data_IF_297065035393
#
_entry.id   IF_297065035393
#
_cell.length_a   1.000
_cell.length_b   1.000
_cell.length_c   1.000
_cell.angle_alpha   90.00
_cell.angle_beta   90.00
_cell.angle_gamma   90.00
#
_symmetry.space_group_name_H-M   'P 1'
#
loop_
_entity.id
_entity.type
_entity.pdbx_description
1 polymer ?
#
# COMPACT_ATOMS: atom_id res chain seq x y z
N UNK A 1 13.87 6.28 11.74
CA UNK A 1 14.16 6.29 10.75
C UNK A 1 12.65 6.52 9.82
N UNK A 2 12.14 6.80 9.06
CA UNK A 2 11.36 7.30 7.74
C UNK A 2 11.97 6.95 7.11
N UNK A 3 12.17 5.81 6.10
CA UNK A 3 12.32 5.55 4.54
C UNK A 3 11.68 6.74 3.89
N UNK A 4 12.47 7.46 3.43
CA UNK A 4 12.26 9.12 2.81
C UNK A 4 11.11 8.52 1.11
N UNK A 5 9.91 7.65 1.78
CA UNK A 5 8.95 7.32 0.47
C UNK A 5 7.76 7.91 0.66
N UNK A 6 7.68 8.98 -0.44
CA UNK A 6 6.39 9.33 -0.22
C UNK A 6 5.04 8.86 -0.35
N UNK A 7 3.77 9.63 0.52
CA UNK A 7 2.57 8.76 0.13
C UNK A 7 2.17 8.71 -1.37
N UNK A 8 2.74 8.86 -2.28
CA UNK A 8 2.13 8.39 -3.52
C UNK A 8 3.02 6.89 -4.19
N UNK A 9 4.44 6.90 -3.50
CA UNK A 9 5.33 6.18 -3.86
C UNK A 9 4.54 4.45 -2.93
N UNK A 10 4.26 4.83 -1.36
CA UNK A 10 3.64 3.81 -0.77
C UNK A 10 2.32 3.18 -1.07
N UNK A 11 1.46 4.04 -1.90
CA UNK A 11 0.40 3.77 -2.53
C UNK A 11 0.75 2.71 -3.58
N UNK A 12 1.66 3.45 -4.50
CA UNK A 12 1.86 2.07 -5.65
C UNK A 12 2.21 0.57 -5.25
N UNK A 13 3.38 0.98 -4.24
CA UNK A 13 3.50 -0.29 -3.68
C UNK A 13 2.83 -1.09 -3.16
N UNK A 14 1.88 -0.62 -1.91
CA UNK A 14 0.59 -1.07 -1.61
C UNK A 14 -0.20 -1.83 -2.68
N UNK A 15 -0.74 -1.02 -3.63
CA UNK A 15 -1.60 -1.60 -4.83
C UNK A 15 -1.09 -2.40 -5.77
N UNK A 16 0.35 -2.91 -5.93
CA UNK A 16 1.08 -3.76 -6.58
C UNK A 16 1.02 -4.93 -5.76
N UNK A 17 1.27 -4.90 -4.45
CA UNK A 17 1.09 -6.06 -3.32
C UNK A 17 -0.42 -6.86 -3.34
N UNK A 18 -1.85 -5.69 -3.26
CA UNK A 18 -2.89 -5.80 -3.30
C UNK A 18 -3.12 -7.12 -4.56
N UNK A 19 -2.77 -6.24 -5.85
CA UNK A 19 -2.93 -6.98 -7.34
C UNK A 19 -2.71 -8.15 -7.37
N UNK A 20 -1.15 -8.51 -7.09
CA UNK A 20 -0.63 -9.70 -7.06
C UNK A 20 -0.92 -10.79 -6.25
N UNK A 21 -1.73 -10.62 -5.05
CA UNK A 21 -2.55 -11.73 -4.35
C UNK A 21 -4.12 -11.88 -5.73
N UNK A 22 -4.35 -10.91 -6.28
CA UNK A 22 -5.43 -11.42 -7.08
C UNK A 22 -5.11 -11.62 -8.47
N UNK A 23 -4.19 -11.25 -9.14
CA UNK A 23 -3.78 -11.52 -10.48
C UNK A 23 -2.77 -12.40 -10.81
N UNK A 24 -2.29 -13.28 -11.67
CA UNK A 24 -1.59 -13.93 -12.24
C UNK A 24 -0.09 -13.07 -12.12
N UNK A 25 -0.29 -12.00 -12.89
CA UNK A 25 0.45 -10.65 -13.22
C UNK A 25 -0.01 -9.34 -13.04
N UNK A 26 0.70 -8.85 -12.45
CA UNK A 26 0.80 -7.19 -12.11
C UNK A 26 1.11 -6.70 -13.89
N UNK A 27 0.49 -5.64 -14.14
CA UNK A 27 0.98 -4.64 -15.33
C UNK A 27 0.76 -3.34 -14.66
N UNK A 28 1.14 -2.57 -15.09
CA UNK A 28 0.85 -0.71 -15.17
C UNK A 28 -0.59 -0.49 -15.24
N UNK A 29 -1.22 -0.79 -16.33
CA UNK A 29 -2.73 -1.05 -16.73
C UNK A 29 -3.55 -1.29 -15.30
N UNK A 30 -3.19 -2.53 -15.09
CA UNK A 30 -3.86 -2.98 -13.56
C UNK A 30 -4.34 -1.37 -12.33
N UNK A 31 -2.85 -1.15 -12.50
CA UNK A 31 -2.40 -0.24 -11.46
C UNK A 31 -2.76 0.77 -11.55
N UNK A 32 -3.11 0.98 -12.80
CA UNK A 32 -3.72 2.57 -13.28
C UNK A 32 -5.68 2.62 -12.89
N UNK A 33 -5.67 1.04 -13.06
CA UNK A 33 -7.42 1.24 -13.60
C UNK A 33 -7.42 1.44 -11.43
N UNK A 34 -6.78 0.56 -10.84
CA UNK A 34 -7.32 0.21 -8.94
C UNK A 34 -7.12 1.56 -8.92
N UNK A 35 -6.27 2.28 -9.23
CA UNK A 35 -5.92 3.99 -8.66
C UNK A 35 -6.73 5.46 -9.26
N UNK A 36 -7.53 4.65 -9.97
CA UNK A 36 -8.00 5.58 -11.00
C UNK A 36 -6.75 7.20 -11.38
N UNK A 37 -5.90 6.20 -11.85
CA UNK A 37 -4.49 7.21 -12.15
C UNK A 37 -4.54 7.04 -13.84
N UNK A 38 -4.12 8.43 -14.38
CA UNK A 38 -3.98 8.36 -15.35
C UNK A 38 -2.46 7.36 -15.99
N UNK A 39 -2.33 6.81 -16.52
CA UNK A 39 -1.34 5.05 -17.54
C UNK A 39 -0.30 6.37 -17.40
N UNK A 40 -0.38 7.88 -18.25
CA UNK A 40 1.01 8.49 -18.18
C UNK A 40 1.48 8.39 -16.66
N UNK A 41 0.75 8.95 -15.88
CA UNK A 41 1.53 9.14 -14.54
C UNK A 41 2.31 8.15 -13.85
N UNK A 42 1.13 6.64 -13.72
CA UNK A 42 1.41 5.31 -13.31
C UNK A 42 2.88 4.70 -14.35
N UNK A 43 3.27 5.30 -15.47
CA UNK A 43 4.78 5.09 -15.97
C UNK A 43 5.73 5.92 -15.59
N UNK A 44 5.10 6.83 -15.16
CA UNK A 44 6.87 7.48 -14.24
C UNK A 44 6.80 7.23 -12.88
N UNK A 45 6.17 6.84 -12.36
CA UNK A 45 6.00 6.58 -10.91
C UNK A 45 6.49 4.81 -11.48
N UNK A 46 6.36 3.98 -11.72
CA UNK A 46 6.82 3.14 -12.15
C UNK A 46 8.18 3.11 -12.36
N UNK A 47 8.77 3.85 -13.46
CA UNK A 47 10.49 4.46 -13.27
C UNK A 47 10.72 4.23 -12.50
N UNK A 48 10.90 5.29 -11.72
CA UNK A 48 10.97 5.50 -10.59
C UNK A 48 11.22 4.92 -8.98
N UNK A 49 10.38 3.81 -9.29
CA UNK A 49 10.47 2.94 -8.18
C UNK A 49 11.10 1.55 -8.45
N UNK A 50 11.23 1.67 -10.26
CA UNK A 50 12.89 0.74 -10.36
C UNK A 50 13.98 1.10 -10.43
N UNK A 51 14.38 2.39 -10.54
CA UNK A 51 15.07 3.30 -10.41
C UNK A 51 15.64 3.30 -8.78
N UNK A 52 14.99 2.81 -8.05
CA UNK A 52 14.91 2.73 -6.58
C UNK A 52 14.91 1.39 -5.91
N UNK A 53 14.88 0.79 -6.55
CA UNK A 53 15.07 -0.86 -6.42
C UNK A 53 14.24 -1.40 -6.11
N UNK A 54 12.47 -0.74 -6.02
CA UNK A 54 11.43 -1.58 -5.29
C UNK A 54 10.90 -2.09 -5.92
N UNK A 55 11.22 -2.00 -7.17
CA UNK A 55 10.47 -3.23 -8.16
C UNK A 55 11.16 -3.50 -9.37
N UNK A 56 10.64 -4.67 -9.71
CA UNK A 56 11.12 -5.02 -11.68
C UNK A 56 10.10 -4.99 -12.69
N UNK A 57 10.42 -4.67 -13.34
CA UNK A 57 9.44 -5.23 -14.70
C UNK A 57 10.08 -5.91 -15.72
N UNK A 58 9.41 -6.83 -15.95
CA UNK A 58 10.38 -7.75 -17.54
C UNK A 58 9.93 -7.16 -18.75
N UNK A 59 10.66 -7.56 -19.72
CA UNK A 59 10.02 -7.11 -21.05
C UNK A 59 8.91 -7.12 -21.55
N UNK A 60 8.22 -8.66 -21.20
CA UNK A 60 6.49 -8.50 -21.16
C UNK A 60 5.74 -7.35 -20.13
N UNK A 61 6.42 -6.60 -19.43
CA UNK A 61 5.63 -5.27 -18.83
C UNK A 61 5.14 -5.72 -17.32
N UNK A 62 5.60 -7.44 -16.97
CA UNK A 62 5.00 -7.43 -15.85
C UNK A 62 6.17 -6.98 -14.65
N UNK A 63 5.20 -6.30 -13.64
CA UNK A 63 6.07 -5.54 -12.42
C UNK A 63 5.36 -6.86 -11.44
N UNK A 64 6.95 -6.67 -10.25
CA UNK A 64 7.04 -7.58 -9.22
C UNK A 64 7.87 -6.68 -8.03
N UNK A 65 7.00 -6.62 -7.10
CA UNK A 65 8.03 -6.57 -5.81
C UNK A 65 9.56 -7.19 -5.62
N UNK A 66 10.50 -5.79 -5.33
CA UNK A 66 11.53 -6.61 -5.02
C UNK A 66 11.30 -6.59 -3.43
N UNK A 67 12.75 -7.35 -2.75
CA UNK A 67 12.40 -7.73 -1.34
C UNK A 67 12.01 -6.06 -0.59
N UNK A 68 12.56 -5.22 -1.02
CA UNK A 68 12.86 -3.99 -0.69
C UNK A 68 11.17 -3.38 -0.68
N UNK A 69 10.81 -3.69 -2.35
CA UNK A 69 9.46 -2.64 -2.17
C UNK A 69 8.72 -3.72 -1.31
N UNK A 70 8.78 -4.85 -1.18
CA UNK A 70 7.56 -5.47 -0.75
C UNK A 70 7.82 -5.70 1.27
N UNK A 71 8.67 -5.52 1.75
CA UNK A 71 8.50 -4.63 3.17
C UNK A 71 7.87 -3.79 2.92
N UNK A 72 7.90 -2.58 2.28
CA UNK A 72 7.53 -1.38 2.66
C UNK A 72 5.81 -1.71 1.91
N UNK A 73 5.35 -2.35 1.04
CA UNK A 73 4.08 -2.77 0.81
C UNK A 73 3.13 -3.14 2.18
N UNK A 74 3.91 -4.54 2.47
CA UNK A 74 3.41 -5.35 3.66
C UNK A 74 3.51 -4.27 4.81
N UNK A 75 4.44 -3.31 5.47
CA UNK A 75 4.21 -2.51 6.25
C UNK A 75 2.99 -1.39 6.25
N UNK A 76 2.80 -0.87 4.71
CA UNK A 76 1.71 -0.35 4.14
C UNK A 76 0.37 -0.86 4.66
N UNK A 77 0.39 -2.55 4.07
CA UNK A 77 -1.06 -3.18 3.83
C UNK A 77 -1.29 -3.89 5.43
N UNK A 78 -0.49 -3.74 6.13
CA UNK A 78 -1.26 -4.13 7.38
C UNK A 78 -1.37 -3.34 8.78
N UNK A 79 -0.91 -2.07 7.93
CA UNK A 79 -1.81 -0.77 8.54
C UNK A 79 -3.05 -0.58 8.31
N UNK A 80 -3.12 -0.05 6.94
CA UNK A 80 -4.58 -0.26 5.92
C UNK A 80 -5.41 -1.57 6.57
N UNK A 81 -4.99 -2.75 6.83
CA UNK A 81 -6.17 -3.56 7.53
C UNK A 81 -6.30 -3.76 9.00
N UNK A 82 -5.15 -3.39 9.75
CA UNK A 82 -5.45 -3.23 11.15
C UNK A 82 -6.53 -1.67 11.11
N UNK A 83 -6.23 -0.74 10.89
CA UNK A 83 -6.97 0.48 10.91
C UNK A 83 -8.52 0.02 10.17
N UNK A 84 -8.95 -0.22 8.90
CA UNK A 84 -10.35 -0.37 8.62
C UNK A 84 -11.12 -1.53 9.47
N UNK A 85 -10.09 -2.85 9.77
CA UNK A 85 -10.95 -3.71 10.87
C UNK A 85 -11.24 -2.93 12.33
N UNK A 86 -10.30 -2.03 12.52
CA UNK A 86 -10.92 -1.37 14.02
C UNK A 86 -11.30 -0.50 13.73
N UNK A 87 -11.94 0.57 12.89
CA UNK A 87 -12.59 1.58 12.84
C UNK A 87 -14.04 0.99 12.51
N UNK A 88 -13.86 -0.39 11.82
CA UNK A 88 -15.29 -1.05 11.87
C UNK A 88 -15.94 -1.88 13.05
N UNK A 89 -14.86 -2.10 13.49
CA UNK A 89 -15.19 -2.54 15.22
C UNK A 89 -15.56 -1.51 15.86
N UNK A 90 -15.37 -0.53 15.82
CA UNK A 90 -15.60 1.25 16.57
C UNK A 90 -17.42 1.73 16.29
N UNK A 91 -17.74 0.91 14.62
CA UNK A 91 -18.97 0.90 14.27
C UNK A 91 -19.13 2.04 13.25
N UNK A 92 -17.75 2.46 12.55
CA UNK A 92 -17.70 3.10 11.65
C UNK A 92 -18.55 2.09 10.09
N UNK A 93 -18.88 2.66 9.55
CA UNK A 93 -19.29 1.97 7.99
C UNK A 93 -17.80 1.06 7.05
N UNK A 94 -17.91 0.13 6.59
CA UNK A 94 -17.31 -0.43 6.01
C UNK A 94 -16.05 0.30 5.05
N UNK A 95 -17.24 1.04 4.25
CA UNK A 95 -16.55 1.84 3.05
C UNK A 95 -15.70 2.70 3.19
N UNK A 96 -16.05 4.24 4.41
CA UNK A 96 -15.91 4.91 5.44
C UNK A 96 -14.92 4.76 6.30
N UNK A 97 -14.61 3.39 6.61
CA UNK A 97 -13.67 2.61 7.38
C UNK A 97 -12.33 2.44 6.77
N UNK A 98 -12.51 2.01 5.06
CA UNK A 98 -11.38 1.62 3.95
C UNK A 98 -10.72 3.17 3.80
N UNK A 99 -12.16 3.65 3.37
CA UNK A 99 -11.36 5.37 2.42
C UNK A 99 -10.60 5.95 4.31
N UNK A 100 -10.81 6.12 5.09
CA UNK A 100 -9.86 6.47 6.50
C UNK A 100 -8.69 5.94 6.48
N UNK A 101 -8.69 4.39 6.65
CA UNK A 101 -7.70 3.52 6.89
C UNK A 101 -6.90 3.99 5.96
N UNK A 102 -6.76 4.61 4.40
CA UNK A 102 -5.47 4.55 3.57
C UNK A 102 -5.30 5.79 3.68
N UNK A 103 -5.94 6.65 4.39
CA UNK A 103 -5.48 7.86 4.66
C UNK A 103 -4.49 8.06 6.03
N UNK A 104 -5.17 7.27 6.57
CA UNK A 104 -4.12 7.30 8.14
C UNK A 104 -3.06 6.19 8.09
N UNK A 105 -2.69 5.22 7.36
CA UNK A 105 -2.04 4.41 7.25
C UNK A 105 -0.50 5.13 6.65
N UNK A 106 -0.58 5.92 5.90
CA UNK A 106 0.57 7.44 5.46
C UNK A 106 0.98 8.05 6.35
N UNK A 107 0.08 8.76 7.54
CA UNK A 107 0.46 9.63 8.32
C UNK A 107 0.60 9.25 9.64
N UNK A 108 0.24 8.38 10.60
CA UNK A 108 0.67 8.29 11.49
C UNK A 108 2.06 7.71 11.88
N UNK A 109 2.45 8.08 12.84
CA UNK A 109 3.72 7.79 13.16
C UNK A 109 3.63 6.12 13.74
N UNK A 110 5.25 5.64 13.61
CA UNK A 110 5.13 4.26 13.55
C UNK A 110 5.22 4.40 15.84
N UNK A 111 5.06 5.20 16.42
CA UNK A 111 4.79 4.74 17.80
C UNK A 111 3.69 4.93 17.96
N UNK A 112 2.35 6.16 17.36
CA UNK A 112 1.01 5.88 17.28
C UNK A 112 0.35 4.32 16.96
N UNK A 113 1.16 4.02 15.82
CA UNK A 113 0.55 2.34 15.35
C UNK A 113 0.70 1.40 15.90
N UNK A 114 1.88 1.05 16.76
CA UNK A 114 2.53 0.43 17.52
C UNK A 114 1.77 0.45 18.73
N UNK A 115 1.30 1.33 19.11
CA UNK A 115 0.35 1.74 20.69
C UNK A 115 -1.02 1.60 20.19
N UNK A 116 -1.60 1.62 18.91
CA UNK A 116 -3.08 1.22 18.25
C UNK A 116 -2.84 -0.08 17.87
N UNK A 117 -1.89 -1.13 17.22
CA UNK A 117 -1.85 -2.49 17.07
C UNK A 117 -2.02 -2.96 18.47
N UNK A 118 -1.48 -2.82 19.59
CA UNK A 118 -1.08 -3.22 21.02
C UNK A 118 -2.61 -2.99 21.42
N UNK A 119 -3.35 -2.17 21.44
CA UNK A 119 -4.51 -1.80 22.09
C UNK A 119 -5.61 -2.54 21.33
N UNK A 120 -5.46 -2.78 20.39
CA UNK A 120 -6.82 -3.41 19.54
C UNK A 120 -6.44 -5.10 19.43
N UNK A 121 -5.54 -5.58 19.40
CA UNK A 121 -5.01 -6.92 19.63
C UNK A 121 -4.80 -7.41 21.27
N UNK A 122 -5.02 -6.46 22.14
CA UNK A 122 -5.00 -6.48 23.46
C UNK A 122 -6.01 -6.50 24.59
N UNK A 123 -7.12 -5.66 23.55
CA UNK A 123 -8.75 -5.92 24.43
C UNK A 123 -9.28 -6.83 23.60
N UNK A 124 -9.26 -7.87 25.07
CA UNK A 124 -9.88 -9.32 25.68
C UNK A 124 -11.10 -8.33 26.38
#
# INVERSE_FOLDING_TARGET
MRAFINESSENYLETILVLSKKLPVVRSVDIANELGFKKSSVSIAMKHLREKDHITVTDAGYIYLTDTGREIAEMIYERHELLSKWLVKLGVNPEVADEDACKMEHVLSKETFEALKKHVNGAE
#
